data_IF_719391732292
#
_entry.id   IF_719391732292
#
_cell.length_a   1.000
_cell.length_b   1.000
_cell.length_c   1.000
_cell.angle_alpha   90.00
_cell.angle_beta   90.00
_cell.angle_gamma   90.00
#
_symmetry.space_group_name_H-M   'P 1'
#
loop_
_entity.id
_entity.type
_entity.pdbx_description
1 polymer ?
#
# COMPACT_ATOMS: atom_id res chain seq x y z
N UNK A 1 -17.98 12.92 0.05
CA UNK A 1 -16.90 11.30 -1.15
C UNK A 1 -17.27 10.18 -0.06
N UNK A 2 -17.28 9.01 -0.97
CA UNK A 2 -17.04 7.60 -0.15
C UNK A 2 -15.67 7.61 -0.52
N UNK A 3 -15.82 6.12 0.26
CA UNK A 3 -14.03 5.58 0.37
C UNK A 3 -13.76 5.16 -0.82
N UNK A 4 -13.91 4.74 -1.77
CA UNK A 4 -13.16 3.96 -2.95
C UNK A 4 -12.96 5.67 -3.86
N UNK A 5 -13.91 6.44 -3.51
CA UNK A 5 -13.35 7.32 -4.20
C UNK A 5 -12.20 8.39 -3.33
N UNK A 6 -11.97 8.43 -1.87
CA UNK A 6 -11.04 9.02 -1.43
C UNK A 6 -9.49 8.02 -1.56
N UNK A 7 -10.42 6.79 -1.75
CA UNK A 7 -8.70 6.23 -2.03
C UNK A 7 -8.38 6.32 -3.83
N UNK A 8 -8.91 6.50 -4.30
CA UNK A 8 -8.45 7.05 -5.76
C UNK A 8 -7.88 7.86 -5.81
N UNK A 9 -8.63 9.12 -4.97
CA UNK A 9 -8.09 10.27 -5.30
C UNK A 9 -6.57 10.68 -4.28
N UNK A 10 -6.72 9.39 -3.19
CA UNK A 10 -4.89 9.31 -2.54
C UNK A 10 -3.82 8.53 -3.33
N UNK A 11 -4.64 7.48 -4.41
CA UNK A 11 -3.54 7.33 -5.33
C UNK A 11 -2.86 8.50 -6.23
N UNK A 12 -3.82 9.40 -6.61
CA UNK A 12 -3.55 10.33 -7.93
C UNK A 12 -2.42 11.17 -6.82
N UNK A 13 -2.85 11.67 -5.36
CA UNK A 13 -2.25 12.80 -4.74
C UNK A 13 -0.49 11.70 -4.23
N UNK A 14 -0.43 10.80 -4.04
CA UNK A 14 0.62 9.67 -4.22
C UNK A 14 1.79 9.70 -5.21
N UNK A 15 0.90 9.58 -6.32
CA UNK A 15 2.16 9.76 -7.49
C UNK A 15 2.81 11.40 -7.41
N UNK A 16 2.09 12.58 -6.82
CA UNK A 16 2.96 13.54 -6.90
C UNK A 16 3.75 14.50 -5.44
N UNK A 17 4.02 12.72 -4.48
CA UNK A 17 4.90 13.23 -3.29
C UNK A 17 6.11 13.27 -3.91
N UNK A 18 6.88 14.28 -3.06
CA UNK A 18 8.28 13.94 -3.06
C UNK A 18 8.60 12.55 -2.87
N UNK A 19 9.55 12.38 -2.84
CA UNK A 19 10.35 11.42 -3.09
C UNK A 19 10.48 10.94 -1.84
N UNK A 20 10.47 9.45 -1.47
CA UNK A 20 10.07 8.64 -0.30
C UNK A 20 10.65 7.62 -0.05
N UNK A 21 10.92 7.25 1.47
CA UNK A 21 12.20 6.38 1.81
C UNK A 21 11.07 4.91 1.60
N UNK A 22 12.05 3.64 1.32
CA UNK A 22 11.95 2.34 0.75
C UNK A 22 10.69 1.93 1.91
N UNK A 23 10.64 2.43 2.96
CA UNK A 23 9.76 2.29 3.87
C UNK A 23 8.56 2.22 3.57
N UNK A 24 8.40 3.87 3.16
CA UNK A 24 6.99 4.91 3.03
C UNK A 24 6.48 3.96 1.98
N UNK A 25 7.45 3.75 0.46
CA UNK A 25 7.28 3.04 -0.60
C UNK A 25 6.36 1.89 -0.51
N UNK A 26 6.89 0.44 0.69
CA UNK A 26 6.36 -0.44 0.84
C UNK A 26 5.26 -0.50 1.63
N UNK A 27 5.03 0.27 2.00
CA UNK A 27 3.29 0.65 3.28
C UNK A 27 2.66 1.05 2.27
N UNK A 28 2.92 1.93 1.59
CA UNK A 28 1.90 2.21 0.13
C UNK A 28 1.18 1.08 -0.38
N UNK A 29 2.44 0.21 -1.14
CA UNK A 29 2.41 -0.99 -2.07
C UNK A 29 1.80 -1.65 -1.08
N UNK A 30 1.46 -2.01 -0.22
CA UNK A 30 1.07 -3.18 0.57
C UNK A 30 -0.35 -2.99 0.97
N UNK A 31 -0.59 -1.65 1.45
CA UNK A 31 -2.18 -1.25 1.67
C UNK A 31 -2.59 -1.21 0.15
N UNK A 32 -2.02 -0.75 -0.96
CA UNK A 32 -2.94 -0.94 -2.01
C UNK A 32 -2.58 -2.35 -2.72
N UNK A 33 -2.38 -3.13 -2.34
CA UNK A 33 -2.42 -4.39 -2.77
C UNK A 33 -3.34 -5.08 -1.65
N UNK A 34 -3.62 -4.75 -0.74
CA UNK A 34 -4.37 -5.12 0.20
C UNK A 34 -5.82 -4.56 -0.35
N UNK A 35 -5.87 -3.79 -0.53
CA UNK A 35 -7.19 -2.88 -0.59
C UNK A 35 -8.01 -2.86 -2.39
N UNK A 36 -6.67 -3.69 -3.37
CA UNK A 36 -7.70 -4.08 -4.18
C UNK A 36 -7.36 -5.38 -4.33
N UNK A 37 -6.66 -6.21 -3.64
CA UNK A 37 -6.75 -7.99 -4.04
C UNK A 37 -6.80 -8.74 -2.95
N UNK A 38 -6.83 -8.06 -1.77
CA UNK A 38 -6.80 -8.85 -0.70
C UNK A 38 -5.81 -9.20 -0.08
N UNK A 39 -5.88 -10.75 0.88
CA UNK A 39 -4.60 -11.07 1.39
C UNK A 39 -3.94 -11.72 0.15
N UNK A 40 -2.21 -11.96 0.46
CA UNK A 40 -1.29 -12.21 -0.64
C UNK A 40 -1.25 -13.51 -0.62
N UNK A 41 -1.43 -14.03 -1.71
CA UNK A 41 -1.90 -15.19 -2.43
C UNK A 41 0.03 -15.73 -3.17
N UNK A 42 -0.01 -17.05 -2.69
CA UNK A 42 1.48 -17.54 -3.48
C UNK A 42 2.90 -17.54 -2.45
N UNK A 43 3.72 -17.96 -3.09
CA UNK A 43 4.98 -17.77 -2.27
C UNK A 43 5.57 -16.69 -2.58
N UNK A 44 6.51 -16.08 -1.75
CA UNK A 44 7.39 -15.02 -2.09
C UNK A 44 8.42 -15.59 -3.28
N UNK A 45 8.61 -14.38 -4.14
CA UNK A 45 9.55 -14.68 -5.25
C UNK A 45 10.66 -15.09 -4.95
N UNK A 46 11.27 -16.20 -5.93
CA UNK A 46 12.82 -16.93 -4.99
C UNK A 46 13.91 -16.23 -5.87
N UNK A 47 15.21 -16.54 -5.55
CA UNK A 47 15.88 -15.86 -6.05
C UNK A 47 16.71 -14.97 -5.84
N UNK A 48 17.10 -14.24 -6.78
CA UNK A 48 17.63 -12.37 -6.56
C UNK A 48 16.84 -11.43 -6.76
N UNK A 49 15.25 -11.80 -6.31
CA UNK A 49 14.69 -10.84 -6.65
C UNK A 49 14.03 -10.40 -5.12
N UNK A 50 15.28 -9.26 -4.89
CA UNK A 50 14.91 -8.80 -3.54
C UNK A 50 13.68 -7.83 -3.67
N UNK A 51 13.45 -6.98 -4.59
CA UNK A 51 12.51 -5.74 -4.95
C UNK A 51 11.01 -6.70 -4.61
N UNK A 52 11.15 -7.52 -4.69
CA UNK A 52 9.62 -8.69 -5.61
C UNK A 52 9.22 -9.19 -3.79
N UNK A 53 10.31 -9.85 -3.55
CA UNK A 53 10.31 -10.55 -2.25
C UNK A 53 10.30 -9.50 -0.91
N UNK A 54 11.04 -7.76 -0.99
CA UNK A 54 10.52 -7.04 0.18
C UNK A 54 8.68 -6.27 -0.54
N UNK A 55 8.27 -6.47 -0.98
CA UNK A 55 7.22 -6.46 -1.73
C UNK A 55 5.86 -7.01 -0.87
N UNK A 56 6.48 -8.19 -1.38
CA UNK A 56 6.12 -9.76 -0.93
C UNK A 56 5.90 -9.85 0.73
N UNK A 57 6.37 -9.87 1.41
CA UNK A 57 6.98 -9.44 2.59
C UNK A 57 6.06 -8.41 3.00
N UNK A 58 5.86 -7.01 2.92
CA UNK A 58 5.04 -5.76 3.54
C UNK A 58 3.55 -5.97 2.85
N UNK A 59 3.32 -6.87 1.93
CA UNK A 59 1.98 -7.26 1.59
C UNK A 59 1.07 -7.93 2.26
N UNK A 60 2.37 -9.04 2.94
CA UNK A 60 1.57 -10.19 4.11
C UNK A 60 1.73 -9.26 5.66
N UNK A 61 2.14 -8.75 5.63
CA UNK A 61 1.77 -7.97 7.14
C UNK A 61 0.34 -7.11 6.78
N UNK A 62 0.31 -7.45 5.90
CA UNK A 62 -1.45 -6.74 5.77
C UNK A 62 -2.36 -7.58 5.72
N UNK A 63 -2.33 -8.88 5.65
CA UNK A 63 -3.30 -9.99 5.64
C UNK A 63 -4.50 -10.16 6.91
N UNK A 64 -5.20 -10.27 6.32
CA UNK A 64 -6.27 -10.16 7.69
C UNK A 64 -7.43 -8.49 7.81
N UNK A 65 -6.75 -7.83 7.25
CA UNK A 65 -7.76 -6.41 6.61
C UNK A 65 -8.39 -6.53 5.64
N UNK A 66 -9.39 -5.84 5.55
CA UNK A 66 -10.90 -6.11 4.63
C UNK A 66 -10.27 -5.11 3.77
N UNK A 67 -10.75 -4.78 2.45
CA UNK A 67 -10.26 -3.75 1.47
C UNK A 67 -11.07 -2.48 1.95
N UNK A 68 -11.65 -2.12 2.88
CA UNK A 68 -12.13 -0.82 3.32
C UNK A 68 -11.13 -0.44 4.43
N UNK A 69 -10.52 -1.44 5.44
CA UNK A 69 -9.35 -0.82 6.37
C UNK A 69 -8.28 -0.82 5.70
N UNK A 70 -8.03 -1.59 4.95
CA UNK A 70 -6.94 -0.94 3.64
C UNK A 70 -7.22 0.40 3.05
N UNK A 71 -7.82 0.54 2.70
CA UNK A 71 -8.53 1.79 1.68
C UNK A 71 -8.09 2.63 2.68
N UNK A 72 -8.79 2.69 3.68
CA UNK A 72 -8.71 4.08 4.97
C UNK A 72 -7.40 4.16 5.54
N UNK A 73 -6.55 3.05 5.64
CA UNK A 73 -5.40 3.34 6.35
C UNK A 73 -4.34 3.87 5.05
N UNK A 74 -4.79 3.41 4.31
CA UNK A 74 -4.05 4.28 2.39
C UNK A 74 -4.20 5.73 2.41
N UNK A 75 -4.83 5.85 2.56
CA UNK A 75 -6.11 7.71 2.44
C UNK A 75 -5.30 8.21 3.84
N UNK A 76 -5.21 7.76 5.20
CA UNK A 76 -4.55 8.20 6.41
C UNK A 76 -3.30 8.43 6.35
N UNK A 77 -2.42 7.85 5.44
CA UNK A 77 -0.95 7.50 5.23
C UNK A 77 -0.75 8.42 4.17
N UNK A 78 -1.38 8.88 2.92
CA UNK A 78 -1.60 9.19 2.17
C UNK A 78 -1.46 11.25 2.98
N UNK A 79 -2.53 11.22 3.36
CA UNK A 79 -2.43 12.66 4.22
C UNK A 79 -1.78 12.69 5.33
N UNK A 80 -0.97 12.13 5.66
CA UNK A 80 0.20 12.59 6.63
C UNK A 80 1.12 12.68 5.93
N UNK A 81 1.44 11.76 4.87
CA UNK A 81 2.83 12.51 3.95
C UNK A 81 2.54 13.73 3.40
N UNK A 82 1.64 14.22 3.11
CA UNK A 82 1.00 16.02 2.76
C UNK A 82 1.09 16.53 3.18
N UNK A 83 0.75 16.47 4.71
CA UNK A 83 0.61 17.11 6.14
C UNK A 83 2.15 17.86 6.41
N UNK A 84 2.72 16.55 6.29
CA UNK A 84 4.08 16.97 6.42
C UNK A 84 5.49 17.35 6.20
#
# INVERSE_FOLDING_TARGET
>A
MDLTEQFEASIAKAKGLPSQSNETLLELYSLYKQATEGDVRGEAPSGFDFRGAAKHAAWETRRGLSSDEAMQAYVDLVERLTAG
#
